data_IF_313449273106
#
_entry.id   IF_313449273106
#
_cell.length_a   1.000
_cell.length_b   1.000
_cell.length_c   1.000
_cell.angle_alpha   90.00
_cell.angle_beta   90.00
_cell.angle_gamma   90.00
#
_symmetry.space_group_name_H-M   'P 1'
#
loop_
_entity.id
_entity.type
_entity.pdbx_description
1 polymer ?
#
# COMPACT_ATOMS: atom_id res chain seq x y z
N UNK A 1 -5.70 -10.96 -0.97
CA UNK A 1 -4.25 -10.88 -0.99
C UNK A 1 -3.95 -9.74 -0.42
N UNK A 2 -3.04 -10.03 0.87
CA UNK A 2 -2.85 -8.37 1.37
C UNK A 2 -1.33 -8.06 2.26
N UNK A 3 -1.07 -6.93 2.15
CA UNK A 3 0.63 -6.47 2.90
C UNK A 3 0.32 -6.28 4.29
N UNK A 4 -0.86 -6.17 5.41
CA UNK A 4 -1.15 -6.70 6.46
C UNK A 4 -1.64 -7.45 6.77
N UNK A 5 -1.23 -8.43 7.08
CA UNK A 5 -1.66 -10.19 7.11
C UNK A 5 -2.35 -10.08 8.43
N UNK A 6 -1.60 -9.01 9.76
CA UNK A 6 -2.23 -9.68 10.68
C UNK A 6 -3.74 -9.12 10.91
N UNK A 7 -3.97 -7.26 10.46
CA UNK A 7 -5.06 -6.71 10.56
C UNK A 7 -6.37 -7.78 9.23
N UNK A 8 -5.72 -8.62 8.40
CA UNK A 8 -6.74 -8.95 7.30
C UNK A 8 -6.85 -10.32 7.97
N UNK A 9 -6.46 -11.25 8.87
CA UNK A 9 -6.46 -12.11 9.90
C UNK A 9 -7.51 -11.65 10.69
N UNK A 10 -7.76 -10.78 11.37
CA UNK A 10 -8.46 -9.85 12.46
C UNK A 10 -9.91 -9.60 12.28
N UNK A 11 -10.11 -9.47 10.93
CA UNK A 11 -11.55 -9.57 10.51
C UNK A 11 -12.30 -11.14 9.81
N UNK A 12 -11.41 -12.07 9.73
CA UNK A 12 -11.61 -13.69 9.61
C UNK A 12 -11.95 -13.89 8.26
N UNK A 13 -11.07 -13.30 7.20
CA UNK A 13 -10.73 -13.49 5.81
C UNK A 13 -10.97 -15.06 5.76
N UNK A 14 -11.73 -15.92 5.05
CA UNK A 14 -11.66 -16.80 4.32
C UNK A 14 -10.17 -17.54 3.95
N UNK A 15 -9.70 -16.85 3.39
CA UNK A 15 -8.88 -17.53 2.37
C UNK A 15 -7.64 -16.34 2.73
N UNK A 16 -6.17 -15.80 2.93
CA UNK A 16 -5.34 -15.47 2.60
C UNK A 16 -3.87 -15.45 2.23
N UNK A 17 -3.41 -14.94 1.27
CA UNK A 17 -2.55 -14.66 0.14
C UNK A 17 -1.79 -13.40 0.90
N UNK A 18 -0.77 -13.52 1.97
CA UNK A 18 0.16 -12.78 2.35
C UNK A 18 1.78 -12.03 2.21
N UNK A 19 1.67 -10.40 1.60
CA UNK A 19 2.89 -10.44 0.76
C UNK A 19 3.53 -9.13 1.48
N UNK A 20 4.64 -9.61 1.62
CA UNK A 20 5.37 -7.83 2.91
C UNK A 20 5.65 -7.06 1.93
N UNK A 21 5.53 -6.66 1.19
CA UNK A 21 5.77 -5.61 -0.13
C UNK A 21 5.24 -3.88 0.52
N UNK A 22 5.42 -2.53 -0.16
CA UNK A 22 5.33 -1.43 0.66
C UNK A 22 3.60 -0.76 0.27
N UNK A 23 3.13 -0.36 0.84
CA UNK A 23 1.52 0.14 0.09
C UNK A 23 1.50 0.68 -0.95
N UNK A 24 0.75 0.48 -1.73
CA UNK A 24 0.81 0.88 -3.51
C UNK A 24 1.70 0.36 -4.67
N UNK A 25 2.27 -1.00 -3.58
CA UNK A 25 3.29 -1.79 -4.55
C UNK A 25 3.48 -3.21 -4.15
N UNK A 26 2.20 -3.43 -3.89
CA UNK A 26 1.81 -5.39 -3.60
C UNK A 26 2.29 -6.49 -4.55
N UNK A 27 2.31 -5.78 -5.52
CA UNK A 27 2.36 -6.16 -7.26
C UNK A 27 3.89 -6.32 -7.32
N UNK A 28 4.72 -5.57 -6.68
CA UNK A 28 6.11 -5.05 -7.32
C UNK A 28 6.36 -3.49 -7.98
N UNK A 29 7.17 -3.21 -8.25
CA UNK A 29 7.68 -1.56 -9.04
C UNK A 29 7.23 -1.85 -10.36
N UNK A 30 6.39 -0.30 -10.54
CA UNK A 30 5.91 -0.24 -11.69
C UNK A 30 6.47 -0.05 -12.99
N UNK A 31 6.16 -1.09 -13.82
CA UNK A 31 6.63 -1.42 -15.56
C UNK A 31 7.43 -3.09 -15.31
N UNK A 32 7.41 -3.67 -13.64
CA UNK A 32 8.17 -4.88 -13.77
C UNK A 32 7.10 -5.65 -13.81
N UNK A 33 6.35 -6.24 -15.19
CA UNK A 33 5.59 -7.38 -15.78
C UNK A 33 6.01 -8.52 -15.04
N UNK A 34 7.42 -9.10 -14.94
CA UNK A 34 7.39 -10.00 -14.84
C UNK A 34 7.17 -10.62 -12.98
N UNK A 35 7.87 -9.56 -12.15
CA UNK A 35 7.22 -9.71 -10.92
C UNK A 35 5.82 -9.48 -10.62
N UNK A 36 5.36 -8.69 -11.05
CA UNK A 36 3.42 -8.55 -11.13
C UNK A 36 2.53 -10.00 -11.60
N UNK A 37 3.46 -10.09 -12.49
CA UNK A 37 2.91 -11.81 -12.70
C UNK A 37 2.97 -13.07 -12.04
N UNK A 38 4.45 -12.91 -11.15
CA UNK A 38 4.41 -13.97 -10.72
C UNK A 38 3.93 -14.11 -9.17
N UNK A 39 3.73 -12.81 -8.55
CA UNK A 39 3.11 -12.32 -7.50
C UNK A 39 1.40 -12.71 -8.21
N UNK A 40 0.72 -12.32 -9.26
CA UNK A 40 -0.71 -12.37 -9.31
C UNK A 40 -0.98 -14.52 -9.51
N UNK A 41 0.14 -15.30 -10.00
CA UNK A 41 -0.13 -16.38 -10.32
C UNK A 41 0.49 -17.27 -9.18
N UNK A 42 1.28 -16.68 -7.97
CA UNK A 42 1.23 -17.19 -6.57
C UNK A 42 0.16 -17.27 -5.76
N UNK A 43 -0.70 -15.72 -5.57
CA UNK A 43 -1.67 -15.38 -4.88
C UNK A 43 -3.40 -16.08 -5.83
N UNK A 44 -3.22 -16.64 -7.26
CA UNK A 44 -3.97 -17.46 -7.65
C UNK A 44 -3.87 -18.84 -7.07
N UNK A 45 -2.37 -19.10 -7.17
CA UNK A 45 -2.26 -20.55 -7.24
C UNK A 45 -2.74 -20.57 -5.05
N UNK A 46 -2.26 -19.87 -4.64
CA UNK A 46 -2.70 -19.61 -2.79
C UNK A 46 -4.35 -20.04 -2.61
N UNK A 47 -4.96 -19.33 -3.49
CA UNK A 47 -6.45 -19.30 -3.61
C UNK A 47 -6.76 -20.54 -3.78
N UNK A 48 -6.45 -21.40 -4.62
CA UNK A 48 -7.17 -22.61 -5.57
C UNK A 48 -6.40 -23.81 -4.23
N UNK A 49 -5.23 -23.67 -3.75
CA UNK A 49 -4.48 -24.57 -2.87
C UNK A 49 -5.05 -24.50 -1.59
N UNK A 50 -5.19 -23.25 -0.96
CA UNK A 50 -5.89 -23.00 0.36
C UNK A 50 -7.18 -24.04 0.69
N UNK A 51 -7.51 -25.21 1.29
CA UNK A 51 -8.40 -26.06 1.71
C UNK A 51 -8.98 -25.55 2.83
N UNK A 52 -8.13 -25.24 3.87
CA UNK A 52 -8.89 -24.90 5.35
C UNK A 52 -9.37 -23.23 5.55
N UNK A 53 -10.34 -22.77 5.74
CA UNK A 53 -10.86 -21.79 6.15
C UNK A 53 -10.13 -20.69 7.27
N UNK A 54 -9.85 -19.80 6.59
CA UNK A 54 -8.52 -18.90 8.38
C UNK A 54 -7.42 -19.34 7.52
N UNK A 55 -7.50 -20.04 6.79
CA UNK A 55 -5.76 -20.16 6.63
C UNK A 55 -4.81 -19.30 5.68
N UNK A 56 -3.49 -18.51 6.11
CA UNK A 56 -2.47 -17.49 5.72
C UNK A 56 -1.18 -17.81 5.16
N UNK A 57 -0.93 -17.76 3.72
CA UNK A 57 0.10 -18.39 2.96
C UNK A 57 1.16 -17.27 3.17
N UNK A 58 1.71 -16.98 3.37
CA UNK A 58 3.19 -15.97 2.63
C UNK A 58 3.95 -16.40 1.70
N UNK A 59 3.19 -15.42 0.99
CA UNK A 59 4.11 -15.53 -0.79
C UNK A 59 5.38 -15.52 -0.45
N UNK A 60 6.14 -15.86 -1.26
CA UNK A 60 8.09 -16.38 -1.30
C UNK A 60 8.73 -15.03 -2.20
N UNK A 61 8.17 -13.95 -2.09
CA UNK A 61 8.87 -13.09 -2.78
C UNK A 61 9.06 -11.59 -1.51
N UNK A 62 10.51 -11.74 -1.70
CA UNK A 62 11.59 -10.36 -0.56
C UNK A 62 11.44 -8.73 -1.53
N UNK A 63 11.16 -7.88 -1.14
CA UNK A 63 11.05 -6.76 -1.42
C UNK A 63 12.73 -6.17 -1.73
N UNK A 64 13.12 -6.12 -3.12
CA UNK A 64 14.77 -6.21 -3.06
C UNK A 64 15.25 -4.59 -3.32
N UNK A 65 14.09 -3.44 -3.35
CA UNK A 65 14.27 -1.96 -3.95
C UNK A 65 13.93 -1.08 -2.82
N UNK A 66 15.64 -0.29 -2.34
CA UNK A 66 15.10 0.62 -1.56
C UNK A 66 14.15 1.88 -1.93
N UNK A 67 13.68 2.00 -0.78
CA UNK A 67 12.57 3.27 -1.48
C UNK A 67 12.46 4.63 -1.98
N UNK A 68 13.68 5.02 -1.68
CA UNK A 68 14.16 6.24 -2.30
C UNK A 68 14.53 6.26 -3.98
N UNK A 69 14.28 5.18 -4.28
CA UNK A 69 14.62 4.87 -5.62
C UNK A 69 12.92 5.06 -6.63
N UNK A 70 11.99 4.66 -5.96
CA UNK A 70 10.43 4.65 -6.47
C UNK A 70 9.91 5.71 -7.07
N UNK A 71 9.92 6.90 -6.90
CA UNK A 71 10.02 8.67 -7.30
C UNK A 71 7.94 8.52 -7.07
N UNK A 72 7.61 7.59 -5.74
CA UNK A 72 6.64 8.02 -5.53
C UNK A 72 5.50 9.10 -5.85
N UNK A 73 6.67 10.21 -5.49
CA UNK A 73 5.42 11.82 -5.79
C UNK A 73 4.97 11.79 -6.80
N UNK A 74 3.57 12.43 -6.82
CA UNK A 74 2.81 12.70 -7.86
C UNK A 74 3.58 13.68 -8.85
N UNK A 75 3.23 13.77 -10.17
CA UNK A 75 3.97 14.84 -11.11
C UNK A 75 3.18 16.32 -10.20
N UNK A 76 2.24 16.37 -9.97
CA UNK A 76 1.99 17.73 -9.59
C UNK A 76 1.89 17.86 -8.28
N UNK A 77 2.66 18.71 -7.83
CA UNK A 77 2.12 18.96 -6.10
C UNK A 77 0.53 19.20 -5.92
N UNK A 78 -0.05 18.46 -4.72
CA UNK A 78 -1.39 18.87 -4.20
C UNK A 78 -2.06 19.37 -4.14
N UNK A 79 -3.33 20.59 -4.01
CA UNK A 79 -3.87 21.94 -4.05
C UNK A 79 -3.75 22.66 -2.87
N UNK A 80 -3.72 21.58 -1.41
CA UNK A 80 -3.07 22.43 -0.06
C UNK A 80 -1.77 22.94 -0.13
N UNK A 81 -0.72 22.08 -1.11
CA UNK A 81 0.87 22.77 -1.17
C UNK A 81 0.96 23.99 -1.71
N UNK A 82 -0.11 24.65 -2.85
CA UNK A 82 -0.12 25.44 -3.99
C UNK A 82 -0.82 26.32 -2.97
N UNK A 83 -1.42 26.45 -2.12
CA UNK A 83 -2.13 26.92 -1.41
C UNK A 83 -1.61 27.64 -0.09
N UNK A 84 -0.54 26.75 0.83
CA UNK A 84 0.27 26.83 1.76
C UNK A 84 1.61 27.63 1.59
N UNK A 85 2.08 27.34 0.21
CA UNK A 85 2.70 28.38 -0.72
C UNK A 85 2.44 29.98 -0.44
N UNK A 86 1.57 30.18 -1.03
CA UNK A 86 0.24 31.49 -0.91
C UNK A 86 0.25 31.89 0.01
N UNK A 87 -0.12 31.88 1.42
CA UNK A 87 -0.87 31.29 2.46
C UNK A 87 0.47 30.69 3.64
N UNK A 88 1.84 31.32 4.01
CA UNK A 88 2.63 30.08 4.53
C UNK A 88 2.57 30.55 5.96
N UNK A 89 1.40 31.36 6.36
CA UNK A 89 0.97 31.81 7.92
C UNK A 89 0.09 30.59 8.54
N UNK A 90 -0.60 30.01 7.35
CA UNK A 90 -1.60 29.03 7.68
C UNK A 90 -0.66 27.33 8.17
N UNK A 91 0.21 27.56 7.48
CA UNK A 91 1.56 26.01 8.23
C UNK A 91 1.66 25.97 9.54
N UNK A 92 1.57 26.31 10.29
CA UNK A 92 1.35 26.23 12.06
C UNK A 92 0.10 25.46 12.28
N UNK A 93 -1.42 26.24 11.82
CA UNK A 93 -2.47 25.69 12.08
C UNK A 93 -3.04 24.19 11.43
N UNK A 94 -2.16 24.30 10.14
CA UNK A 94 -2.15 23.05 9.70
C UNK A 94 -1.66 21.57 9.72
N UNK A 95 -0.02 21.82 10.42
CA UNK A 95 0.35 20.98 11.46
C UNK A 95 0.09 20.72 12.83
N UNK A 96 -0.56 21.89 13.36
CA UNK A 96 -1.86 21.42 14.63
C UNK A 96 -3.15 20.62 14.17
N UNK A 97 -3.37 20.25 13.01
CA UNK A 97 -4.69 20.11 12.86
C UNK A 97 -5.83 20.89 13.28
N UNK A 98 -6.19 22.36 13.65
CA UNK A 98 -6.85 23.54 13.88
C UNK A 98 -7.56 23.56 12.42
N UNK A 99 -8.94 22.58 12.13
CA UNK A 99 -9.53 22.61 11.17
C UNK A 99 -10.40 23.65 11.57
N UNK A 100 -11.17 25.11 11.06
CA UNK A 100 -12.03 25.50 10.80
C UNK A 100 -13.59 24.94 11.11
N UNK A 101 -13.92 25.15 12.22
CA UNK A 101 -15.14 24.11 12.47
C UNK A 101 -16.33 24.80 11.62
N UNK A 102 -16.58 26.02 10.88
CA UNK A 102 -17.67 26.72 9.91
C UNK A 102 -16.77 26.81 8.85
N UNK A 103 -17.17 25.89 7.74
CA UNK A 103 -17.67 26.22 6.58
C UNK A 103 -19.00 26.03 6.19
#
# INVERSE_FOLDING_TARGET
>A
MSNVPELSASVSVPRLAAIEFPFGLQFGCPGDKATQMAILRATLHALETIETPGTAVHLPFTWSQPARRLRLHPPQSPPIGKYLVRHPWLLPRLLARDIPQNA
#
